data_IF_980809590337
#
_entry.id   IF_980809590337
#
_cell.length_a   1.000
_cell.length_b   1.000
_cell.length_c   1.000
_cell.angle_alpha   90.00
_cell.angle_beta   90.00
_cell.angle_gamma   90.00
#
_symmetry.space_group_name_H-M   'P 1'
#
loop_
_entity.id
_entity.type
_entity.pdbx_description
1 polymer ?
#
# COMPACT_ATOMS: atom_id res chain seq x y z
N UNK A 1 -2.39 20.40 -18.63
CA UNK A 1 -1.68 18.93 -18.91
C UNK A 1 -1.72 18.27 -17.24
N UNK A 2 -2.07 16.69 -17.41
CA UNK A 2 -1.89 16.49 -15.73
C UNK A 2 -0.73 16.16 -16.04
N UNK A 3 0.29 15.88 -14.63
CA UNK A 3 1.63 15.29 -14.31
C UNK A 3 1.28 14.25 -13.86
N UNK A 4 2.75 13.54 -14.20
CA UNK A 4 3.28 12.06 -13.41
C UNK A 4 2.11 12.46 -11.39
N UNK A 5 2.81 13.13 -11.32
CA UNK A 5 2.13 13.64 -9.60
C UNK A 5 0.25 12.73 -9.16
N UNK A 6 -0.54 13.64 -10.01
CA UNK A 6 -1.87 13.51 -10.50
C UNK A 6 -1.98 11.96 -10.32
N UNK A 7 -1.64 11.24 -11.64
CA UNK A 7 -1.79 9.93 -11.70
C UNK A 7 -0.98 8.67 -9.95
N UNK A 8 -0.12 8.84 -10.37
CA UNK A 8 0.48 8.49 -8.74
C UNK A 8 -0.56 8.87 -7.62
N UNK A 9 -1.06 9.93 -7.19
CA UNK A 9 -2.01 10.20 -6.23
C UNK A 9 -3.28 9.08 -6.63
N UNK A 10 -3.71 9.52 -7.57
CA UNK A 10 -5.22 8.63 -8.08
C UNK A 10 -4.95 7.07 -8.00
N UNK A 11 -3.30 6.47 -8.68
CA UNK A 11 -3.42 4.75 -8.16
C UNK A 11 -3.18 4.70 -7.17
N UNK A 12 -2.45 5.64 -5.76
CA UNK A 12 -1.89 5.42 -4.56
C UNK A 12 -3.25 5.08 -3.77
N UNK A 13 -4.56 6.09 -4.39
CA UNK A 13 -5.54 6.26 -3.15
C UNK A 13 -6.48 4.70 -3.87
N UNK A 14 -6.31 4.15 -5.42
CA UNK A 14 -6.98 3.17 -6.10
C UNK A 14 -6.32 1.70 -4.72
N UNK A 15 -4.78 1.28 -4.94
CA UNK A 15 -4.15 0.66 -4.21
C UNK A 15 -4.69 0.74 -2.38
N UNK A 16 -4.51 2.22 -1.80
CA UNK A 16 -4.94 1.81 -0.68
C UNK A 16 -6.47 1.16 -0.35
N UNK A 17 -7.41 1.42 -1.11
CA UNK A 17 -8.68 0.99 -1.58
C UNK A 17 -9.06 -0.47 -0.95
N UNK A 18 -8.26 -0.97 -2.17
CA UNK A 18 -8.15 -2.10 -2.89
C UNK A 18 -6.94 -2.96 -1.84
N UNK A 19 -6.43 -2.76 -0.91
CA UNK A 19 -4.92 -3.41 -0.19
C UNK A 19 -5.68 -4.73 0.30
N UNK A 20 -6.61 -4.78 0.99
CA UNK A 20 -6.85 -6.33 2.13
C UNK A 20 -7.10 -7.29 0.80
N UNK A 21 -7.45 -6.91 -0.22
CA UNK A 21 -8.03 -7.66 -1.57
C UNK A 21 -6.91 -8.21 -2.36
N UNK A 22 -5.52 -7.28 -2.21
CA UNK A 22 -4.56 -7.83 -3.04
C UNK A 22 -3.78 -8.94 -2.75
N UNK A 23 -3.41 -9.64 -3.66
CA UNK A 23 -2.48 -11.06 -3.54
C UNK A 23 -1.38 -10.35 -2.38
N UNK A 24 -0.43 -11.56 -1.49
CA UNK A 24 0.46 -10.73 -0.86
C UNK A 24 1.63 -10.73 -1.30
N UNK A 25 1.84 -11.17 -2.31
CA UNK A 25 3.17 -10.70 -3.18
C UNK A 25 3.25 -9.54 -3.55
N UNK A 26 2.12 -8.85 -4.36
CA UNK A 26 1.82 -7.69 -4.87
C UNK A 26 1.51 -6.76 -3.58
N UNK A 27 1.51 -7.11 -2.39
CA UNK A 27 1.33 -6.42 -1.28
C UNK A 27 2.62 -5.62 -0.77
N UNK A 28 3.64 -6.93 -0.86
CA UNK A 28 4.81 -6.91 -0.54
C UNK A 28 5.62 -6.48 -1.30
N UNK A 29 5.31 -6.48 -2.98
CA UNK A 29 6.29 -5.65 -3.62
C UNK A 29 5.95 -4.25 -3.67
N UNK A 30 4.56 -3.78 -3.90
CA UNK A 30 4.12 -2.33 -3.05
C UNK A 30 4.37 -1.42 -1.93
N UNK A 31 4.82 -2.53 -1.08
CA UNK A 31 5.25 -1.36 0.13
C UNK A 31 7.08 -1.25 0.48
N UNK A 32 7.16 -2.26 -0.53
CA UNK A 32 8.94 -2.32 -1.11
C UNK A 32 9.38 -1.39 -1.63
N UNK A 33 8.38 -1.00 -2.71
CA UNK A 33 8.93 -0.27 -3.64
C UNK A 33 8.09 1.35 -3.17
N UNK A 34 7.29 1.31 -2.09
CA UNK A 34 7.01 2.77 -1.98
C UNK A 34 7.97 3.24 -1.00
N UNK A 35 8.79 2.10 -0.06
CA UNK A 35 9.77 2.98 0.86
C UNK A 35 10.89 3.01 -0.19
N UNK A 36 11.45 2.72 -0.79
CA UNK A 36 12.97 2.43 -1.15
C UNK A 36 13.37 3.45 -1.06
N UNK A 37 12.99 4.66 -1.14
CA UNK A 37 13.77 5.72 -0.96
C UNK A 37 12.94 6.77 0.59
N UNK A 38 12.13 5.99 1.51
CA UNK A 38 11.58 6.50 2.96
C UNK A 38 12.20 5.10 3.74
N UNK A 39 12.88 5.21 4.30
CA UNK A 39 12.51 3.76 5.23
C UNK A 39 12.46 4.31 6.42
N UNK A 40 12.30 5.41 6.82
CA UNK A 40 11.43 6.12 7.72
C UNK A 40 9.84 5.90 7.77
N UNK A 41 9.71 5.55 6.76
CA UNK A 41 7.96 5.69 6.54
C UNK A 41 7.30 4.44 7.07
N UNK A 42 8.28 3.01 7.13
CA UNK A 42 8.13 2.34 6.97
C UNK A 42 7.15 1.38 8.05
N UNK A 43 7.32 2.02 9.48
CA UNK A 43 6.26 1.71 10.66
C UNK A 43 5.29 2.12 10.57
N UNK A 44 5.29 3.52 9.99
CA UNK A 44 4.13 3.99 9.78
C UNK A 44 2.54 3.69 8.57
N UNK A 45 3.56 3.33 7.07
CA UNK A 45 2.91 2.85 6.26
C UNK A 45 2.17 1.10 6.79
N UNK A 46 3.05 0.62 7.59
CA UNK A 46 2.78 -0.62 8.01
C UNK A 46 1.48 -0.45 9.23
N UNK A 47 1.25 0.44 9.71
CA UNK A 47 0.47 0.31 10.73
C UNK A 47 -0.92 1.51 10.41
N UNK A 48 -0.82 2.21 9.05
CA UNK A 48 -2.31 2.65 8.13
C UNK A 48 -2.21 1.60 7.11
N UNK A 49 -1.95 0.30 6.89
CA UNK A 49 -2.43 -0.60 6.15
C UNK A 49 -2.95 -1.46 7.05
N UNK A 50 -2.42 -1.65 8.00
CA UNK A 50 -3.14 -2.74 8.88
C UNK A 50 -4.49 -1.91 9.92
N UNK A 51 -4.51 -0.61 10.34
CA UNK A 51 -5.45 -0.60 10.88
C UNK A 51 -6.90 -0.32 9.49
N UNK A 52 -6.30 -0.41 8.66
CA UNK A 52 -7.42 0.09 7.46
C UNK A 52 -8.03 -1.31 7.24
N UNK A 53 -6.92 -2.42 7.05
CA UNK A 53 -7.02 -3.51 6.55
C UNK A 53 -6.75 -4.80 7.53
N UNK A 54 -7.26 -4.99 9.01
CA UNK A 54 -7.26 -5.89 9.58
C UNK A 54 -6.36 -7.36 8.84
N UNK A 55 -4.98 -7.98 9.21
CA UNK A 55 -4.98 -9.27 8.33
C UNK A 55 -5.91 -9.99 8.54
N UNK A 56 -6.76 -9.98 7.20
CA UNK A 56 -7.83 -11.34 7.02
C UNK A 56 -7.43 -12.22 7.70
N UNK A 57 -7.02 -12.88 8.80
CA UNK A 57 -6.83 -14.37 9.41
C UNK A 57 -7.02 -15.23 8.34
N UNK A 58 -6.35 -15.59 7.66
CA UNK A 58 -6.50 -16.62 6.75
C UNK A 58 -7.53 -17.74 7.35
N UNK A 59 -8.47 -18.47 7.42
CA UNK A 59 -9.26 -19.44 7.00
C UNK A 59 -8.46 -20.47 6.37
N UNK A 60 -7.88 -21.39 7.08
CA UNK A 60 -6.85 -22.18 6.27
C UNK A 60 -7.58 -22.72 5.15
#
# INVERSE_FOLDING_TARGET
MRDENHFALMLGRAVLAAWGDMPRDIQEALFEIALTDRPGDRDDLAKLLHERHPRTAHAG
#
